data_IF_007265811205
#
_entry.id   IF_007265811205
#
_cell.length_a   1.000
_cell.length_b   1.000
_cell.length_c   1.000
_cell.angle_alpha   90.00
_cell.angle_beta   90.00
_cell.angle_gamma   90.00
#
_symmetry.space_group_name_H-M   'P 1'
#
loop_
_entity.id
_entity.type
_entity.pdbx_description
1 polymer ?
#
# COMPACT_ATOMS: atom_id res chain seq x y z
N UNK A 1 26.06 -54.38 -22.71
CA UNK A 1 25.58 -53.62 -21.80
C UNK A 1 24.58 -52.73 -21.09
N UNK A 2 23.73 -52.48 -21.62
CA UNK A 2 22.90 -51.05 -21.07
C UNK A 2 22.70 -50.81 -19.55
N UNK A 3 22.93 -49.68 -18.92
CA UNK A 3 22.55 -49.45 -17.80
C UNK A 3 21.73 -50.44 -16.82
N UNK A 4 20.62 -49.53 -17.26
CA UNK A 4 19.31 -50.82 -17.09
C UNK A 4 19.46 -52.14 -16.78
N UNK A 5 20.73 -53.21 -17.43
CA UNK A 5 20.90 -54.34 -17.08
C UNK A 5 21.78 -54.44 -15.46
N UNK A 6 22.75 -53.10 -15.17
CA UNK A 6 23.54 -53.12 -14.52
C UNK A 6 22.96 -52.98 -13.19
N UNK A 7 21.58 -52.24 -13.63
CA UNK A 7 20.53 -51.50 -12.52
C UNK A 7 20.03 -52.90 -12.04
N UNK A 8 19.56 -53.46 -12.63
CA UNK A 8 18.74 -54.69 -12.30
C UNK A 8 19.44 -55.99 -11.31
N UNK A 9 20.90 -55.93 -11.95
CA UNK A 9 21.77 -56.60 -11.26
C UNK A 9 22.08 -56.04 -9.62
N UNK A 10 22.22 -55.00 -9.49
CA UNK A 10 22.48 -54.32 -8.45
C UNK A 10 21.35 -54.90 -7.26
N UNK A 11 20.05 -54.01 -8.00
CA UNK A 11 18.95 -54.57 -7.07
C UNK A 11 18.53 -55.51 -6.47
N UNK A 12 18.88 -56.99 -7.53
CA UNK A 12 18.34 -58.12 -7.06
C UNK A 12 19.43 -58.75 -6.30
N UNK A 13 20.91 -58.20 -6.51
CA UNK A 13 22.04 -58.65 -5.39
C UNK A 13 21.42 -58.17 -3.62
N UNK A 14 21.16 -57.17 -3.66
CA UNK A 14 20.88 -56.00 -2.68
C UNK A 14 19.41 -56.70 -1.67
N UNK A 15 18.44 -57.35 -2.76
CA UNK A 15 17.46 -57.40 -1.92
C UNK A 15 17.78 -59.45 -1.70
N UNK A 16 18.48 -60.11 -2.21
CA UNK A 16 19.00 -61.31 -1.87
C UNK A 16 19.53 -60.66 -0.73
N UNK A 17 20.81 -60.19 -0.22
CA UNK A 17 21.18 -59.25 0.52
C UNK A 17 20.06 -59.63 1.97
N UNK A 18 19.59 -58.42 1.91
CA UNK A 18 18.53 -58.09 2.96
C UNK A 18 17.19 -59.19 3.57
N UNK A 19 17.43 -60.08 2.49
CA UNK A 19 16.67 -61.21 3.15
C UNK A 19 17.56 -62.40 3.60
N UNK A 20 18.87 -62.38 3.48
CA UNK A 20 19.69 -63.90 4.30
C UNK A 20 19.76 -62.59 5.63
N UNK A 21 20.15 -61.61 5.60
CA UNK A 21 20.24 -60.89 7.24
C UNK A 21 19.36 -60.53 7.90
N UNK A 22 17.77 -60.42 7.65
CA UNK A 22 16.85 -60.04 8.17
C UNK A 22 15.61 -61.58 8.35
N UNK A 23 15.62 -62.74 7.41
CA UNK A 23 14.93 -63.14 7.16
C UNK A 23 14.94 -64.30 8.47
N UNK A 24 15.94 -64.27 9.49
CA UNK A 24 15.99 -65.11 10.88
C UNK A 24 15.39 -64.54 11.79
N UNK A 25 15.45 -62.97 11.68
CA UNK A 25 14.73 -62.17 13.17
C UNK A 25 12.97 -61.57 13.30
N UNK A 26 12.65 -62.34 12.13
CA UNK A 26 11.26 -62.38 11.99
C UNK A 26 10.28 -63.22 12.66
N UNK A 27 10.81 -64.63 12.77
CA UNK A 27 10.58 -65.46 13.06
C UNK A 27 10.20 -65.74 14.88
N UNK A 28 10.40 -65.41 15.53
CA UNK A 28 10.64 -65.17 16.82
C UNK A 28 9.83 -64.07 17.26
N UNK A 29 9.15 -63.21 17.04
CA UNK A 29 8.42 -62.02 17.36
C UNK A 29 7.11 -62.86 17.93
N UNK A 30 6.09 -63.05 19.22
CA UNK A 30 5.51 -63.27 19.46
C UNK A 30 4.30 -62.32 19.09
N UNK A 31 2.99 -62.84 18.31
CA UNK A 31 2.02 -61.96 17.94
C UNK A 31 1.41 -61.84 19.63
N UNK A 32 1.35 -60.20 20.07
CA UNK A 32 0.84 -59.82 21.02
C UNK A 32 -0.57 -59.34 20.89
N UNK A 33 -1.89 -59.82 20.57
CA UNK A 33 -2.79 -59.02 20.47
C UNK A 33 -3.67 -58.47 21.60
N UNK A 34 -4.35 -57.21 21.23
CA UNK A 34 -4.14 -55.98 22.58
C UNK A 34 -5.90 -56.78 22.76
N UNK A 35 -5.57 -56.40 24.73
CA UNK A 35 -7.04 -56.33 25.02
C UNK A 35 -8.33 -56.57 24.70
N UNK A 36 -9.41 -56.80 24.60
CA UNK A 36 -10.31 -56.64 23.40
C UNK A 36 -11.38 -55.27 24.23
N UNK A 37 -10.31 -55.07 25.52
CA UNK A 37 -11.44 -53.96 26.40
C UNK A 37 -10.22 -52.49 25.90
N UNK A 38 -9.13 -52.79 25.81
CA UNK A 38 -8.25 -51.51 25.76
C UNK A 38 -8.31 -51.32 24.33
N UNK A 39 -8.85 -52.34 22.76
CA UNK A 39 -9.56 -51.71 21.88
C UNK A 39 -11.03 -51.58 21.84
N UNK A 40 -11.56 -51.21 22.78
CA UNK A 40 -13.01 -51.15 22.52
C UNK A 40 -12.83 -49.46 23.39
N UNK A 41 -12.20 -49.48 23.96
CA UNK A 41 -12.10 -47.43 24.98
C UNK A 41 -11.24 -46.90 23.65
N UNK A 42 -10.46 -47.65 22.94
CA UNK A 42 -9.45 -46.90 22.31
C UNK A 42 -10.44 -46.98 20.65
N UNK A 43 -10.51 -47.43 20.29
CA UNK A 43 -12.03 -47.41 19.11
C UNK A 43 -13.48 -46.02 19.54
N UNK A 44 -13.53 -46.09 21.14
CA UNK A 44 -14.25 -44.83 21.29
C UNK A 44 -13.59 -43.58 21.65
N UNK A 45 -12.62 -43.60 22.07
CA UNK A 45 -11.83 -42.80 21.78
C UNK A 45 -11.57 -41.59 20.93
N UNK A 46 -11.00 -42.93 19.71
CA UNK A 46 -11.02 -42.26 18.13
C UNK A 46 -12.13 -41.35 17.89
N UNK A 47 -13.44 -42.48 18.12
CA UNK A 47 -14.71 -41.90 17.55
C UNK A 47 -15.14 -40.44 18.57
N UNK A 48 -14.24 -40.24 19.80
CA UNK A 48 -15.12 -39.18 20.64
C UNK A 48 -14.35 -38.07 19.98
N UNK A 49 -12.92 -38.01 19.32
CA UNK A 49 -11.90 -37.33 19.05
C UNK A 49 -12.43 -36.56 17.44
N UNK A 50 -13.05 -37.58 16.40
CA UNK A 50 -13.32 -37.03 15.38
C UNK A 50 -14.71 -36.26 15.39
N UNK A 51 -16.25 -36.06 16.17
CA UNK A 51 -16.79 -35.50 15.95
C UNK A 51 -17.05 -34.22 16.12
N UNK A 52 -16.41 -33.42 17.31
CA UNK A 52 -16.79 -32.51 17.28
C UNK A 52 -15.65 -31.38 16.56
N UNK A 53 -14.18 -31.67 16.85
CA UNK A 53 -13.49 -31.05 15.95
C UNK A 53 -13.85 -30.93 13.72
N UNK A 54 -14.04 -31.88 13.32
CA UNK A 54 -14.96 -31.76 11.95
C UNK A 54 -15.66 -30.72 12.00
N UNK A 55 -16.99 -30.89 12.85
CA UNK A 55 -17.57 -29.84 12.71
C UNK A 55 -17.41 -28.51 13.53
N UNK A 56 -16.57 -28.18 14.29
CA UNK A 56 -16.01 -26.69 14.52
C UNK A 56 -15.23 -26.51 12.89
N UNK A 57 -13.87 -27.41 12.45
CA UNK A 57 -13.40 -27.05 11.23
C UNK A 57 -14.16 -26.56 10.01
N UNK A 58 -15.55 -27.65 9.73
CA UNK A 58 -16.63 -27.20 8.43
C UNK A 58 -17.28 -25.71 9.56
N UNK A 59 -17.53 -25.27 10.58
CA UNK A 59 -18.29 -24.24 10.63
C UNK A 59 -17.07 -22.99 10.16
N UNK A 60 -16.04 -23.73 11.10
CA UNK A 60 -15.27 -22.08 10.76
C UNK A 60 -14.67 -22.37 9.16
N UNK A 61 -14.84 -23.50 8.63
CA UNK A 61 -14.43 -22.95 6.89
C UNK A 61 -15.74 -22.72 6.08
N UNK A 62 -17.35 -23.11 6.89
CA UNK A 62 -18.25 -22.05 5.98
C UNK A 62 -18.27 -20.80 6.65
N UNK A 63 -17.61 -20.17 7.44
CA UNK A 63 -17.72 -18.99 8.14
C UNK A 63 -16.17 -18.08 7.13
N UNK A 64 -15.36 -18.44 7.16
CA UNK A 64 -14.55 -18.12 6.56
C UNK A 64 -15.12 -18.17 5.26
N UNK A 65 -15.41 -19.22 4.45
CA UNK A 65 -16.07 -19.51 3.12
C UNK A 65 -17.37 -17.85 2.65
N UNK A 66 -18.40 -18.11 3.71
CA UNK A 66 -19.19 -16.75 4.07
C UNK A 66 -18.39 -15.44 3.83
N UNK A 67 -17.41 -15.29 4.58
CA UNK A 67 -16.44 -13.99 4.78
C UNK A 67 -16.05 -13.58 3.96
N UNK A 68 -15.39 -14.56 2.98
CA UNK A 68 -14.92 -14.08 2.09
C UNK A 68 -15.76 -14.32 0.54
N UNK A 69 -16.99 -14.82 0.72
CA UNK A 69 -18.46 -14.84 -0.04
C UNK A 69 -18.69 -13.42 -0.14
N UNK A 70 -19.07 -13.19 1.58
CA UNK A 70 -18.77 -11.36 1.54
C UNK A 70 -18.24 -10.38 1.25
N UNK A 71 -17.05 -10.33 1.20
CA UNK A 71 -16.23 -9.55 0.99
C UNK A 71 -16.31 -9.72 -0.55
N UNK A 72 -16.15 -10.70 -1.32
CA UNK A 72 -16.52 -10.96 -2.93
C UNK A 72 -17.55 -10.26 -3.14
N UNK A 73 -18.51 -10.65 -2.19
CA UNK A 73 -20.17 -9.95 -2.28
C UNK A 73 -19.73 -8.24 -2.59
N UNK A 74 -18.90 -7.79 -1.49
CA UNK A 74 -18.98 -6.23 -1.22
C UNK A 74 -18.61 -5.86 -2.19
N UNK A 75 -17.04 -6.38 -3.05
CA UNK A 75 -16.02 -6.03 -3.75
C UNK A 75 -17.02 -6.15 -5.49
N UNK A 76 -18.06 -6.79 -5.71
CA UNK A 76 -19.26 -7.07 -6.63
C UNK A 76 -20.03 -5.70 -6.63
N UNK A 77 -20.62 -5.62 -5.65
CA UNK A 77 -21.70 -5.03 -5.33
C UNK A 77 -20.84 -3.03 -4.71
N UNK A 78 -19.90 -2.87 -4.94
CA UNK A 78 -18.83 -1.75 -5.18
C UNK A 78 -19.05 -1.28 -6.89
N UNK A 79 -18.91 -2.74 -7.43
CA UNK A 79 -18.83 -2.54 -9.07
C UNK A 79 -19.80 -2.54 -9.91
N UNK A 80 -21.05 -2.76 -9.02
CA UNK A 80 -21.75 -2.71 -10.22
C UNK A 80 -22.78 -2.02 -9.58
N UNK A 81 -22.91 -0.96 -8.51
CA UNK A 81 -23.37 0.37 -8.07
C UNK A 81 -23.19 1.60 -7.88
N UNK A 82 -21.19 1.74 -8.73
CA UNK A 82 -21.22 2.81 -9.11
C UNK A 82 -20.48 3.50 -7.81
N UNK A 83 -20.68 3.06 -6.92
CA UNK A 83 -19.80 3.96 -5.68
C UNK A 83 -18.18 4.11 -6.36
N UNK A 84 -18.10 4.87 -6.78
CA UNK A 84 -16.47 5.61 -7.01
C UNK A 84 -15.55 6.02 -5.72
N UNK A 85 -15.54 4.92 -5.07
CA UNK A 85 -14.48 5.38 -3.50
C UNK A 85 -13.88 6.36 -3.64
N UNK A 86 -13.37 6.68 -4.69
CA UNK A 86 -12.33 7.34 -5.18
C UNK A 86 -12.87 8.96 -5.17
N UNK A 87 -14.38 9.14 -5.21
CA UNK A 87 -14.70 9.84 -5.13
C UNK A 87 -15.11 10.56 -3.41
N UNK A 88 -14.76 9.64 -2.79
CA UNK A 88 -14.58 10.65 -1.20
C UNK A 88 -13.30 10.66 -1.06
N UNK A 89 -11.96 10.94 -2.04
CA UNK A 89 -11.25 11.10 -1.86
C UNK A 89 -10.76 12.38 -2.84
N UNK A 90 -11.33 12.43 -3.71
CA UNK A 90 -11.34 13.61 -4.45
C UNK A 90 -12.87 14.14 -5.77
N UNK A 91 -12.93 15.06 -6.31
CA UNK A 91 -14.34 15.16 -7.04
C UNK A 91 -13.00 16.17 -8.17
N UNK A 92 -13.80 15.59 -9.51
CA UNK A 92 -13.22 16.07 -10.71
C UNK A 92 -13.98 15.46 -11.81
N UNK A 93 -13.61 16.86 -12.73
CA UNK A 93 -14.35 17.00 -14.01
C UNK A 93 -13.27 16.26 -15.29
N UNK A 94 -13.78 16.51 -16.61
CA UNK A 94 -12.74 16.52 -17.71
C UNK A 94 -11.33 17.44 -17.43
N UNK A 95 -11.43 18.38 -16.86
CA UNK A 95 -10.23 19.37 -17.06
C UNK A 95 -9.60 19.45 -15.35
N UNK A 96 -10.48 19.17 -14.42
CA UNK A 96 -9.81 19.75 -13.54
C UNK A 96 -10.35 18.37 -12.37
N UNK A 97 -9.52 18.66 -11.26
CA UNK A 97 -9.59 17.60 -10.22
C UNK A 97 -9.31 18.60 -8.95
N UNK A 98 -9.67 18.19 -7.93
CA UNK A 98 -9.68 18.77 -6.66
C UNK A 98 -9.68 17.72 -5.47
N UNK A 99 -9.25 17.99 -4.12
CA UNK A 99 -9.34 16.89 -3.14
C UNK A 99 -10.57 16.91 -2.50
N UNK A 100 -11.96 16.03 -2.39
CA UNK A 100 -12.97 16.40 -1.29
C UNK A 100 -12.84 16.44 -0.34
N UNK A 101 -14.33 17.52 -0.16
CA UNK A 101 -13.96 17.61 1.59
C UNK A 101 -13.72 16.66 2.53
N UNK A 102 -12.98 17.59 4.12
CA UNK A 102 -12.81 16.66 4.82
C UNK A 102 -12.05 15.79 4.69
N UNK A 103 -11.15 16.10 3.21
CA UNK A 103 -9.41 14.82 3.07
C UNK A 103 -8.34 15.88 3.89
N UNK A 104 -8.36 17.44 3.53
CA UNK A 104 -7.47 17.96 4.23
C UNK A 104 -7.63 18.70 5.53
N UNK A 105 -6.80 18.25 6.63
CA UNK A 105 -7.31 18.84 7.78
C UNK A 105 -6.62 20.46 8.07
N UNK A 106 -7.97 21.27 8.59
CA UNK A 106 -7.33 22.92 8.30
C UNK A 106 -6.22 22.69 10.13
N UNK A 107 -5.28 23.71 9.85
CA UNK A 107 -4.45 23.90 10.91
C UNK A 107 -4.68 25.12 11.72
N UNK A 108 -4.92 25.45 12.79
CA UNK A 108 -4.64 26.33 13.19
C UNK A 108 -3.23 27.36 13.73
N UNK A 109 -3.26 28.62 12.73
CA UNK A 109 -1.89 29.58 13.05
C UNK A 109 -0.61 29.52 14.00
N UNK A 110 -1.97 29.36 15.44
CA UNK A 110 -0.98 29.37 16.55
C UNK A 110 0.13 28.12 16.70
N UNK A 111 -0.31 26.95 15.76
CA UNK A 111 0.42 25.78 15.65
C UNK A 111 1.45 25.51 15.02
N UNK A 112 1.54 26.44 13.88
CA UNK A 112 2.61 26.44 13.14
C UNK A 112 3.49 27.51 13.57
N UNK A 113 4.81 27.80 12.71
CA UNK A 113 5.95 28.90 12.74
C UNK A 113 5.95 29.71 12.10
N UNK A 114 4.93 30.48 11.95
CA UNK A 114 4.99 31.54 10.39
C UNK A 114 5.90 32.88 10.99
N UNK A 115 7.24 32.97 10.06
CA UNK A 115 7.87 34.07 10.06
C UNK A 115 7.63 35.56 9.54
N UNK A 116 7.58 36.52 10.23
CA UNK A 116 7.56 37.77 9.50
C UNK A 116 7.69 37.79 8.14
N UNK A 117 8.93 37.54 7.44
CA UNK A 117 9.83 36.77 6.40
C UNK A 117 10.00 35.96 6.19
N UNK A 118 9.60 35.31 4.84
CA UNK A 118 10.47 33.93 4.51
C UNK A 118 11.77 34.07 4.76
N UNK A 119 12.64 32.83 5.53
CA UNK A 119 14.18 32.62 5.16
C UNK A 119 14.36 32.10 3.91
N UNK A 120 15.46 32.56 3.90
CA UNK A 120 16.55 31.20 2.82
C UNK A 120 16.43 29.76 3.07
N UNK A 121 16.04 29.19 2.17
CA UNK A 121 15.78 27.71 2.66
C UNK A 121 16.86 26.87 1.63
N UNK A 122 17.55 25.88 1.92
CA UNK A 122 17.96 24.82 1.03
C UNK A 122 17.04 24.03 0.08
N UNK A 123 16.33 23.46 1.03
CA UNK A 123 15.11 22.70 0.12
C UNK A 123 13.92 22.86 0.72
N UNK A 124 12.68 22.24 0.25
CA UNK A 124 11.69 22.32 0.74
C UNK A 124 11.47 21.54 1.89
N UNK A 125 12.09 20.64 2.26
CA UNK A 125 12.03 19.72 3.58
C UNK A 125 11.96 20.73 4.98
N UNK A 126 13.62 21.59 4.70
CA UNK A 126 13.78 22.30 5.62
C UNK A 126 13.05 23.80 5.57
N UNK A 127 12.50 23.88 4.66
CA UNK A 127 11.28 25.17 4.59
C UNK A 127 10.05 24.75 5.68
N UNK A 128 9.40 23.57 5.15
CA UNK A 128 8.41 23.11 5.91
C UNK A 128 8.76 23.03 7.22
N UNK A 129 9.88 22.19 7.64
CA UNK A 129 10.16 21.88 8.91
C UNK A 129 10.51 23.39 9.83
N UNK A 130 10.75 24.42 9.21
CA UNK A 130 11.02 25.44 9.87
C UNK A 130 9.81 26.28 10.21
N UNK A 131 8.27 25.77 9.42
CA UNK A 131 7.07 26.55 9.54
C UNK A 131 6.57 25.24 10.82
N UNK A 132 7.02 24.53 11.29
CA UNK A 132 6.82 23.42 12.05
C UNK A 132 6.01 22.53 11.73
N UNK A 133 6.84 22.31 10.48
CA UNK A 133 5.51 20.84 9.46
C UNK A 133 5.98 19.88 9.15
N UNK A 134 6.75 18.77 9.90
CA UNK A 134 7.25 17.76 9.90
C UNK A 134 6.53 16.55 9.23
N UNK A 135 6.15 16.93 8.11
CA UNK A 135 5.35 15.51 7.47
C UNK A 135 6.04 14.45 6.55
N UNK A 136 6.01 13.67 6.24
CA UNK A 136 6.23 12.84 5.10
C UNK A 136 5.61 13.57 3.58
N UNK A 137 5.88 14.75 3.33
CA UNK A 137 5.32 14.99 2.08
C UNK A 137 6.29 15.52 1.39
N UNK A 138 7.54 15.39 0.93
CA UNK A 138 8.69 15.60 0.54
C UNK A 138 9.50 14.29 -0.27
N UNK A 139 9.34 14.79 -1.88
CA UNK A 139 10.35 13.67 -1.99
C UNK A 139 12.22 13.63 -1.86
N UNK A 140 12.34 12.79 -1.26
CA UNK A 140 13.82 12.26 -0.72
C UNK A 140 14.35 12.06 -1.92
N UNK A 141 14.11 11.56 -3.26
CA UNK A 141 14.75 11.18 -4.30
C UNK A 141 13.57 11.55 -5.83
N UNK A 142 15.31 12.62 -6.16
CA UNK A 142 14.15 13.15 -7.97
C UNK A 142 15.26 12.64 -8.89
N UNK A 143 14.54 12.47 -10.13
CA UNK A 143 14.71 12.03 -11.29
C UNK A 143 16.65 12.75 -12.00
N UNK A 144 17.11 12.30 -12.30
CA UNK A 144 18.40 12.36 -12.32
C UNK A 144 18.93 13.92 -13.70
N UNK A 145 19.50 14.96 -12.55
CA UNK A 145 19.85 16.07 -13.74
C UNK A 145 18.68 17.06 -13.46
N UNK A 146 17.50 17.11 -12.45
CA UNK A 146 16.93 17.99 -11.90
C UNK A 146 17.35 18.29 -10.47
N UNK A 147 17.59 19.82 -10.42
CA UNK A 147 17.92 20.66 -9.63
C UNK A 147 17.26 21.65 -9.14
N UNK A 148 17.56 22.28 -7.69
CA UNK A 148 16.74 23.13 -7.61
C UNK A 148 16.38 24.28 -8.06
N UNK A 149 15.68 24.93 -8.72
CA UNK A 149 15.74 26.92 -9.78
C UNK A 149 15.35 27.55 -8.53
N UNK A 150 14.36 27.43 -8.25
CA UNK A 150 13.64 28.31 -7.04
C UNK A 150 12.80 27.63 -5.81
N UNK A 151 12.30 28.65 -4.82
CA UNK A 151 11.38 27.99 -4.22
C UNK A 151 11.17 29.39 -3.39
N UNK A 152 9.69 29.50 -3.36
CA UNK A 152 8.88 30.34 -2.86
C UNK A 152 8.00 29.64 -1.75
N UNK A 153 7.34 30.74 -1.08
CA UNK A 153 6.56 30.74 0.29
C UNK A 153 5.48 32.01 0.04
N UNK A 154 4.32 31.53 -0.43
CA UNK A 154 3.36 32.10 -0.30
C UNK A 154 2.78 32.02 0.94
N UNK A 155 1.53 33.44 1.16
CA UNK A 155 1.17 33.27 2.81
C UNK A 155 1.19 33.88 3.94
N UNK A 156 0.98 34.60 4.46
CA UNK A 156 1.43 34.37 6.23
C UNK A 156 0.18 33.85 7.32
N UNK A 157 0.18 34.80 8.78
CA UNK A 157 -1.18 34.09 9.40
C UNK A 157 -1.86 34.78 9.02
N UNK A 158 -2.23 36.12 8.26
CA UNK A 158 -3.44 36.47 7.95
C UNK A 158 -4.37 35.93 6.68
N UNK A 159 -3.34 34.90 6.42
CA UNK A 159 -3.94 33.97 4.73
C UNK A 159 -4.78 33.62 5.44
N UNK A 160 -5.41 32.81 4.41
CA UNK A 160 -6.14 31.67 4.14
C UNK A 160 -5.35 30.31 3.91
N UNK A 161 -4.43 30.49 3.49
CA UNK A 161 -3.33 29.41 3.32
C UNK A 161 -1.95 29.90 3.06
N UNK A 162 -1.11 28.65 3.39
CA UNK A 162 0.18 28.96 2.84
C UNK A 162 1.17 27.86 1.90
N UNK A 163 1.40 28.73 0.78
CA UNK A 163 2.06 27.97 0.19
C UNK A 163 3.00 27.31 -0.34
N UNK A 164 3.75 26.65 -0.40
CA UNK A 164 5.61 26.17 -0.48
C UNK A 164 5.09 25.21 -2.15
N UNK A 165 5.89 26.54 -3.04
CA UNK A 165 5.89 26.06 -4.21
C UNK A 165 7.83 26.01 -4.52
N UNK A 166 8.08 25.09 -5.14
CA UNK A 166 9.25 24.33 -5.26
C UNK A 166 9.64 23.98 -6.69
N UNK A 167 10.43 24.61 -7.74
CA UNK A 167 10.52 24.40 -9.28
C UNK A 167 11.89 23.80 -9.44
N UNK A 168 12.10 22.91 -9.72
CA UNK A 168 13.67 21.91 -10.25
C UNK A 168 13.30 21.93 -11.70
N UNK A 169 14.81 22.34 -12.30
CA UNK A 169 15.20 22.69 -13.42
C UNK A 169 16.14 21.25 -14.13
N UNK A 170 15.97 20.87 -15.38
CA UNK A 170 16.97 20.23 -16.26
C UNK A 170 16.88 20.42 -17.65
N UNK A 171 17.64 21.19 -17.89
CA UNK A 171 17.59 22.13 -19.04
C UNK A 171 16.49 22.66 -19.62
N UNK A 172 15.16 22.69 -20.45
CA UNK A 172 14.69 23.08 -20.66
C UNK A 172 12.66 22.26 -20.10
N UNK A 173 13.44 21.13 -19.28
CA UNK A 173 12.42 20.39 -18.40
C UNK A 173 12.19 21.04 -17.29
N UNK A 174 11.06 21.02 -16.56
CA UNK A 174 10.54 21.82 -15.35
C UNK A 174 9.99 20.22 -14.37
N UNK A 175 10.09 20.59 -13.26
CA UNK A 175 9.43 19.79 -12.12
C UNK A 175 9.27 20.62 -10.99
N UNK A 176 7.69 20.35 -10.88
CA UNK A 176 7.43 21.07 -9.30
C UNK A 176 7.18 20.82 -8.25
N UNK A 177 7.57 20.67 -7.48
CA UNK A 177 6.58 19.72 -6.42
C UNK A 177 6.07 21.14 -4.97
N UNK A 178 4.56 21.13 -4.75
CA UNK A 178 4.22 21.65 -4.40
C UNK A 178 3.49 21.24 -2.76
N UNK A 179 3.69 22.12 -1.66
CA UNK A 179 2.46 22.17 -0.73
C UNK A 179 1.49 22.88 -0.34
N UNK A 180 0.10 23.11 0.21
CA UNK A 180 -0.83 23.80 0.51
C UNK A 180 -0.71 23.43 1.87
N UNK A 181 -1.09 24.61 2.73
CA UNK A 181 -1.31 24.10 4.13
C UNK A 181 -2.44 25.32 4.31
N UNK A 182 -3.26 24.50 4.68
CA UNK A 182 -4.37 25.44 5.17
C UNK A 182 -4.89 25.77 6.30
N UNK A 183 -5.20 27.20 6.77
CA UNK A 183 -5.21 27.50 7.83
C UNK A 183 -7.11 27.84 8.51
N UNK A 184 -6.90 27.61 9.60
CA UNK A 184 -8.29 27.56 10.76
C UNK A 184 -8.68 29.22 10.65
N UNK A 185 -9.79 29.53 9.88
CA UNK A 185 -10.60 31.16 9.88
C UNK A 185 -11.85 30.97 10.76
N UNK A 186 -12.15 32.09 11.54
CA UNK A 186 -13.82 32.00 12.15
C UNK A 186 -14.64 32.09 11.86
N UNK A 187 -14.20 32.72 10.16
CA UNK A 187 -15.39 33.20 9.03
C UNK A 187 -15.48 31.74 7.95
N UNK A 188 -14.79 30.40 8.44
CA UNK A 188 -14.32 29.32 7.14
C UNK A 188 -15.63 29.43 6.31
N UNK A 189 -15.58 29.38 5.19
CA UNK A 189 -17.00 28.77 4.27
C UNK A 189 -16.77 27.48 3.84
N UNK A 190 -17.74 26.81 2.79
CA UNK A 190 -17.31 25.36 2.90
C UNK A 190 -16.07 25.56 1.92
N UNK A 191 -15.58 24.26 2.08
CA UNK A 191 -14.27 23.76 1.59
C UNK A 191 -14.16 23.89 0.46
N UNK A 192 -12.57 25.11 -0.20
CA UNK A 192 -12.47 25.18 -1.56
C UNK A 192 -11.14 25.31 -1.21
N UNK A 193 -10.55 24.14 -1.52
CA UNK A 193 -8.87 23.27 -2.03
C UNK A 193 -8.59 24.01 -3.28
N UNK A 194 -7.54 23.75 -3.86
CA UNK A 194 -6.96 24.02 -4.92
C UNK A 194 -7.46 23.21 -6.51
N UNK A 195 -8.07 23.43 -6.87
CA UNK A 195 -8.31 22.99 -8.70
C UNK A 195 -7.00 22.99 -9.30
N UNK A 196 -6.83 21.48 -9.36
CA UNK A 196 -5.51 21.10 -10.11
C UNK A 196 -5.79 21.02 -11.77
N UNK A 197 -5.60 21.23 -13.14
CA UNK A 197 -5.72 21.07 -13.85
C UNK A 197 -5.06 19.53 -14.56
N UNK A 198 -6.32 18.66 -14.97
CA UNK A 198 -5.33 17.73 -15.59
C UNK A 198 -6.10 17.03 -17.31
N UNK A 199 -6.04 16.34 -17.69
CA UNK A 199 -6.22 15.41 -18.84
C UNK A 199 -7.61 14.71 -18.91
N UNK A 200 -8.36 14.67 -19.79
CA UNK A 200 -9.74 13.81 -20.01
C UNK A 200 -9.22 12.52 -19.76
N UNK A 201 -10.15 11.78 -18.33
CA UNK A 201 -9.73 10.20 -17.81
C UNK A 201 -9.62 10.69 -16.23
N UNK A 202 -9.79 9.42 -15.91
CA UNK A 202 -10.43 9.68 -14.36
C UNK A 202 -8.95 8.91 -13.62
N UNK A 203 -8.83 10.00 -12.70
CA UNK A 203 -7.43 9.56 -11.99
C UNK A 203 -7.36 7.95 -11.28
N UNK A 204 -5.73 7.75 -11.47
CA UNK A 204 -5.37 6.28 -11.36
C UNK A 204 -4.70 6.82 -9.63
N UNK A 205 -5.22 5.60 -8.39
CA UNK A 205 -5.17 5.77 -6.97
C UNK A 205 -3.75 4.63 -7.19
N UNK A 206 -2.99 5.68 -6.53
CA UNK A 206 -1.61 4.59 -6.26
C UNK A 206 -1.01 4.87 -4.41
N UNK A 207 -1.02 3.41 -4.12
CA UNK A 207 -0.72 3.58 -2.55
C UNK A 207 0.57 3.44 -2.22
N UNK A 208 0.93 4.38 -1.50
CA UNK A 208 2.47 4.21 -0.89
C UNK A 208 2.32 4.95 0.17
N UNK A 209 3.11 4.55 1.46
CA UNK A 209 3.22 5.00 3.07
C UNK A 209 1.59 4.90 3.45
N UNK A 210 0.61 4.42 3.19
CA UNK A 210 -0.61 4.06 3.76
C UNK A 210 -1.72 5.02 3.37
N UNK A 211 -0.83 6.12 2.28
CA UNK A 211 -1.23 7.31 1.39
C UNK A 211 -2.21 7.06 0.28
N UNK A 212 -2.92 7.29 -0.27
CA UNK A 212 -3.70 7.13 -1.55
C UNK A 212 -2.82 8.92 -2.37
N UNK A 213 -2.23 8.38 -3.45
CA UNK A 213 -2.03 9.55 -4.57
C UNK A 213 -2.64 9.19 -5.64
N UNK A 214 -3.41 10.03 -5.96
CA UNK A 214 -4.27 10.16 -7.35
C UNK A 214 -3.59 10.97 -8.40
N UNK A 215 -3.26 9.49 -9.06
CA UNK A 215 -2.27 9.77 -11.15
C UNK A 215 -3.03 10.06 -11.73
N UNK A 216 -2.84 11.57 -12.65
CA UNK A 216 -3.19 11.71 -13.87
C UNK A 216 -2.43 12.29 -14.72
N UNK A 217 -2.88 13.13 -15.72
CA UNK A 217 -1.95 14.05 -16.33
C UNK A 217 -2.38 14.90 -16.69
N UNK A 218 -1.72 15.75 -17.11
CA UNK A 218 -2.00 17.30 -17.90
C UNK A 218 -1.09 17.90 -18.84
N UNK A 219 -1.70 18.22 -20.08
CA UNK A 219 -1.05 18.35 -21.31
C UNK A 219 -0.24 17.07 -21.68
N UNK A 220 -0.30 16.33 -21.01
CA UNK A 220 0.40 14.37 -21.13
C UNK A 220 1.38 14.54 -19.94
N UNK A 221 2.07 15.39 -19.15
CA UNK A 221 2.51 15.26 -18.23
C UNK A 221 1.79 14.35 -17.17
N UNK A 222 2.71 13.64 -16.31
CA UNK A 222 2.57 12.93 -15.08
C UNK A 222 1.90 14.07 -13.99
N UNK A 223 1.18 14.21 -12.84
CA UNK A 223 0.63 14.81 -11.62
C UNK A 223 0.28 13.43 -10.90
N UNK A 224 0.49 13.92 -9.75
CA UNK A 224 -0.08 13.41 -8.59
C UNK A 224 -0.71 14.31 -7.74
N UNK A 225 -1.16 14.25 -6.61
CA UNK A 225 -2.47 14.93 -5.88
C UNK A 225 -2.31 13.76 -4.35
N UNK A 226 -2.37 14.45 -3.68
CA UNK A 226 -2.43 13.60 -2.17
C UNK A 226 -2.64 14.67 -0.86
N UNK A 227 -3.57 14.20 -0.01
CA UNK A 227 -3.51 15.09 1.18
C UNK A 227 -2.82 13.87 2.28
N UNK A 228 -1.47 14.99 3.30
CA UNK A 228 -1.45 14.36 4.34
C UNK A 228 -1.86 15.42 5.79
N UNK A 229 -2.73 14.87 6.55
CA UNK A 229 -2.87 15.35 6.98
C UNK A 229 -3.71 16.82 7.11
N UNK A 230 -2.82 18.31 7.17
CA UNK A 230 -3.03 19.78 6.80
C UNK A 230 -2.44 19.76 5.11
N UNK A 231 -1.65 18.96 5.05
CA UNK A 231 -1.09 19.24 3.98
C UNK A 231 -1.30 18.68 2.62
N UNK A 232 -1.69 19.71 1.57
CA UNK A 232 -2.47 19.35 0.39
C UNK A 232 -1.24 19.39 -0.57
N UNK A 233 -0.68 17.96 -1.21
CA UNK A 233 0.39 17.78 -1.80
C UNK A 233 0.81 17.74 -3.65
N UNK A 234 0.88 18.36 -4.35
CA UNK A 234 1.00 18.46 -5.78
C UNK A 234 2.54 18.14 -6.25
N UNK A 235 2.84 16.74 -7.46
CA UNK A 235 3.83 16.62 -8.23
C UNK A 235 3.49 16.72 -9.52
N UNK A 236 4.30 17.40 -10.25
CA UNK A 236 3.55 17.56 -11.91
C UNK A 236 5.02 18.00 -12.56
N UNK A 237 5.28 17.57 -13.83
CA UNK A 237 6.21 18.24 -14.80
C UNK A 237 6.91 17.30 -15.25
N UNK A 238 8.01 17.94 -16.79
CA UNK A 238 8.43 16.80 -17.54
C UNK A 238 9.39 15.89 -16.97
N UNK A 239 8.42 14.59 -16.26
CA UNK A 239 8.93 13.12 -15.71
C UNK A 239 7.92 12.42 -16.57
N UNK A 240 8.41 10.82 -16.52
CA UNK A 240 7.45 9.82 -16.84
C UNK A 240 6.83 9.19 -15.75
N UNK A 241 6.11 8.42 -16.06
CA UNK A 241 4.84 8.46 -14.52
C UNK A 241 5.57 7.26 -13.79
N UNK A 242 6.64 6.60 -14.01
CA UNK A 242 7.66 5.44 -13.27
C UNK A 242 8.45 6.57 -12.63
N UNK A 243 9.14 7.33 -13.07
CA UNK A 243 9.88 8.84 -12.21
C UNK A 243 8.83 9.01 -11.28
N UNK A 244 7.57 9.42 -11.67
CA UNK A 244 6.32 10.12 -10.42
C UNK A 244 6.11 8.91 -9.28
N UNK A 245 5.74 8.13 -9.88
CA UNK A 245 5.85 6.61 -8.77
C UNK A 245 7.27 6.48 -7.79
N UNK A 246 8.30 6.83 -8.16
CA UNK A 246 9.35 6.22 -7.83
C UNK A 246 9.87 7.53 -6.48
N UNK A 247 9.00 8.80 -7.21
CA UNK A 247 9.29 10.40 -6.47
C UNK A 247 8.12 9.88 -5.31
N UNK A 248 7.39 9.77 -4.85
CA UNK A 248 6.14 9.42 -4.81
C UNK A 248 6.63 7.90 -3.41
N UNK A 249 7.55 6.93 -4.08
CA UNK A 249 7.81 6.06 -2.61
C UNK A 249 8.92 6.61 -1.96
N UNK A 250 9.46 7.67 -2.70
CA UNK A 250 10.48 7.88 -1.46
C UNK A 250 10.35 8.92 -0.43
N UNK A 251 9.37 9.41 -0.42
CA UNK A 251 8.27 10.14 0.52
C UNK A 251 8.67 9.49 1.83
N UNK A 252 8.29 8.04 1.67
CA UNK A 252 7.75 7.59 2.66
C UNK A 252 9.41 6.16 2.97
N UNK A 253 10.39 6.23 2.82
CA UNK A 253 11.92 5.49 2.76
C UNK A 253 12.80 5.67 4.12
#
# INVERSE_FOLDING_TARGET
MTDQALDDLARRVMLDAARLEYGNLLEELPEHDFSPEFERKMKNLIRQADHPARHRLLRTGQLVAALVALLLLLTVATAAAGYDIWRMLAEWTAEQITLAPGQIEYIDPDDLHIPEEPGEYTDLQEALTAYGLNRSVVPKWLPEGFVLYDLVIYGDEASKDIVFHSSYQRSEDFLIVQVNIYLEDENQGPDNFWDFQKDEGDPIPYEAGGITHLLTTNAGRPVALWANGPAECYIGGNITMEELKQMIDSIYE
#
